data_IF_149624055979
#
_entry.id   IF_149624055979
#
_cell.length_a   1.000
_cell.length_b   1.000
_cell.length_c   1.000
_cell.angle_alpha   90.00
_cell.angle_beta   90.00
_cell.angle_gamma   90.00
#
_symmetry.space_group_name_H-M   'P 1'
#
loop_
_entity.id
_entity.type
_entity.pdbx_description
1 polymer ?
#
# COMPACT_ATOMS: atom_id res chain seq x y z
N UNK A 1 52.19 -46.72 -4.57
CA UNK A 1 51.09 -46.48 -5.08
C UNK A 1 50.89 -45.51 -4.00
N UNK A 2 50.78 -44.16 -3.80
CA UNK A 2 50.21 -43.35 -5.58
C UNK A 2 49.25 -42.49 -4.83
N UNK A 3 49.06 -40.97 -4.67
CA UNK A 3 48.26 -40.07 -5.03
C UNK A 3 47.49 -39.73 -3.73
N UNK A 4 47.79 -39.36 -2.77
CA UNK A 4 47.52 -37.58 -2.28
C UNK A 4 47.77 -36.51 -2.91
N UNK A 5 46.97 -36.11 -3.79
CA UNK A 5 47.30 -34.65 -4.44
C UNK A 5 46.92 -33.59 -4.02
N UNK A 6 47.42 -32.48 -3.81
CA UNK A 6 47.64 -31.43 -3.64
C UNK A 6 46.15 -31.03 -3.81
N UNK A 7 45.25 -30.35 -2.60
CA UNK A 7 44.12 -29.12 -2.34
C UNK A 7 44.74 -27.97 -1.30
N UNK A 8 45.21 -27.30 -1.86
CA UNK A 8 45.15 -25.90 -1.20
C UNK A 8 43.70 -25.12 -1.51
N UNK A 9 43.15 -26.22 0.08
CA UNK A 9 41.92 -25.39 0.59
C UNK A 9 41.85 -23.98 0.87
N UNK A 10 41.55 -23.12 -0.12
CA UNK A 10 40.81 -21.78 -0.26
C UNK A 10 39.93 -20.97 0.50
N UNK A 11 40.07 -20.73 1.77
CA UNK A 11 38.87 -19.94 2.94
C UNK A 11 38.26 -19.47 2.04
N UNK A 12 38.81 -18.80 1.01
CA UNK A 12 37.82 -17.63 0.20
C UNK A 12 36.55 -18.17 0.02
N UNK A 13 36.43 -19.66 -0.49
CA UNK A 13 35.44 -20.18 -1.52
C UNK A 13 34.32 -20.45 -0.75
N UNK A 14 34.44 -20.69 0.82
CA UNK A 14 33.34 -21.22 1.36
C UNK A 14 32.44 -19.75 1.72
N UNK A 15 33.22 -18.97 2.61
CA UNK A 15 32.81 -17.79 2.77
C UNK A 15 31.70 -16.91 1.72
N UNK A 16 32.27 -17.20 0.13
CA UNK A 16 31.53 -16.89 -0.65
C UNK A 16 29.92 -17.33 -0.92
N UNK A 17 30.03 -18.85 -0.99
CA UNK A 17 28.95 -19.64 -0.88
C UNK A 17 28.10 -19.68 0.31
N UNK A 18 28.53 -19.59 1.49
CA UNK A 18 27.90 -19.01 2.58
C UNK A 18 26.97 -17.67 2.64
N UNK A 19 27.50 -16.39 1.73
CA UNK A 19 27.22 -15.12 1.50
C UNK A 19 25.73 -15.58 0.86
N UNK A 20 26.33 -16.38 -0.34
CA UNK A 20 24.89 -16.41 -1.71
C UNK A 20 23.28 -17.60 -0.55
N UNK A 21 24.04 -18.39 0.33
CA UNK A 21 23.21 -18.36 0.83
C UNK A 21 21.47 -18.17 1.90
N UNK A 22 22.40 -17.03 2.11
CA UNK A 22 21.89 -15.84 3.55
C UNK A 22 20.69 -15.17 2.48
N UNK A 23 21.18 -14.94 1.24
CA UNK A 23 19.90 -14.07 0.28
C UNK A 23 18.65 -15.01 0.11
N UNK A 24 18.81 -16.60 0.13
CA UNK A 24 17.53 -17.50 0.32
C UNK A 24 16.66 -17.43 1.09
N UNK A 25 16.76 -17.14 2.19
CA UNK A 25 15.74 -17.18 3.49
C UNK A 25 14.80 -16.11 3.64
N UNK A 26 14.78 -14.99 3.28
CA UNK A 26 13.77 -13.58 3.44
C UNK A 26 12.61 -13.54 2.37
N UNK A 27 12.41 -14.70 2.17
CA UNK A 27 10.59 -15.16 0.92
C UNK A 27 10.03 -15.93 1.19
N UNK A 28 9.88 -15.31 2.53
CA UNK A 28 8.28 -15.88 2.75
C UNK A 28 7.01 -15.22 3.30
N UNK A 29 7.35 -13.85 3.59
CA UNK A 29 6.17 -12.57 3.60
C UNK A 29 4.88 -13.03 2.81
N UNK A 30 3.87 -13.32 2.59
CA UNK A 30 2.89 -13.72 1.64
C UNK A 30 2.88 -12.35 0.83
N UNK A 31 2.89 -12.63 -0.48
CA UNK A 31 2.76 -11.32 -1.49
C UNK A 31 1.74 -10.50 -1.59
N UNK A 32 1.44 -9.58 -1.84
CA UNK A 32 0.11 -9.43 -2.41
C UNK A 32 -0.42 -9.56 -3.53
N UNK A 33 -1.45 -10.14 -3.50
CA UNK A 33 -2.05 -11.00 -4.53
C UNK A 33 -2.49 -9.33 -5.84
N UNK A 34 -3.02 -8.41 -5.42
CA UNK A 34 -3.46 -7.22 -6.18
C UNK A 34 -2.50 -6.23 -6.16
N UNK A 35 -2.35 -5.26 -6.95
CA UNK A 35 -1.90 -3.76 -6.57
C UNK A 35 -2.87 -2.75 -6.70
N UNK A 36 -3.67 -2.98 -6.77
CA UNK A 36 -4.62 -1.98 -6.99
C UNK A 36 -6.07 -2.69 -6.43
N UNK A 37 -6.93 -2.23 -5.34
CA UNK A 37 -7.96 -2.67 -5.03
C UNK A 37 -9.00 -1.71 -4.81
N UNK A 38 -10.79 -1.69 -5.67
CA UNK A 38 -11.36 -0.60 -5.76
C UNK A 38 -12.76 -1.32 -5.40
N UNK A 39 -13.51 -0.66 -4.37
CA UNK A 39 -14.63 -0.94 -4.19
C UNK A 39 -15.74 0.47 -4.03
N UNK A 40 -17.07 0.44 -4.17
CA UNK A 40 -17.60 1.28 -3.51
C UNK A 40 -17.89 0.98 -2.24
N UNK A 41 -17.78 2.60 -1.61
CA UNK A 41 -18.08 2.67 -0.68
C UNK A 41 -19.21 4.14 -0.08
N UNK A 42 -20.19 3.80 0.42
CA UNK A 42 -21.33 4.32 0.55
C UNK A 42 -21.90 4.63 -1.08
N UNK A 43 -21.70 6.28 -1.64
CA UNK A 43 -21.82 6.84 -2.82
C UNK A 43 -20.83 6.97 -3.69
N UNK A 44 -19.31 6.86 -3.15
CA UNK A 44 -18.27 6.91 -3.55
C UNK A 44 -17.62 5.58 -4.34
N UNK A 45 -17.00 5.45 -5.52
CA UNK A 45 -16.21 4.44 -6.10
C UNK A 45 -14.25 4.67 -5.77
N UNK A 46 -14.18 4.20 -4.78
CA UNK A 46 -12.50 4.44 -4.39
C UNK A 46 -11.63 3.55 -4.51
N UNK A 47 -10.57 3.14 -5.01
CA UNK A 47 -9.42 2.52 -5.30
C UNK A 47 -8.17 2.72 -4.18
N UNK A 48 -7.97 1.85 -3.74
CA UNK A 48 -6.70 1.69 -3.08
C UNK A 48 -5.62 0.87 -3.54
N UNK A 49 -4.26 1.41 -3.98
CA UNK A 49 -3.18 1.30 -4.59
C UNK A 49 -1.73 1.50 -3.79
N UNK A 50 -1.16 0.27 -4.16
CA UNK A 50 0.44 -0.24 -3.76
C UNK A 50 0.85 -0.08 -4.84
N UNK A 51 2.08 0.84 -5.40
CA UNK A 51 2.80 1.55 -6.84
C UNK A 51 3.86 0.39 -6.66
N UNK A 52 4.79 -0.06 -5.32
CA UNK A 52 5.61 -0.79 -5.46
C UNK A 52 5.52 -2.59 -5.16
N UNK A 53 4.04 -2.49 -4.69
CA UNK A 53 3.70 -4.04 -4.58
C UNK A 53 4.38 -4.85 -3.56
N UNK A 54 4.67 -3.77 -2.56
CA UNK A 54 5.34 -4.25 -0.74
C UNK A 54 4.41 -4.64 -0.19
N UNK A 55 3.27 -4.74 -0.60
CA UNK A 55 1.91 -4.50 0.35
C UNK A 55 1.28 -4.12 1.25
N UNK A 56 1.76 -2.66 1.25
CA UNK A 56 1.32 -1.46 1.75
C UNK A 56 0.80 -0.55 0.75
N UNK A 57 -0.48 -0.06 1.13
CA UNK A 57 -0.80 1.07 0.30
C UNK A 57 -0.03 2.32 0.55
N UNK A 58 -0.26 2.54 -0.86
CA UNK A 58 0.72 4.28 -1.06
C UNK A 58 -0.69 5.24 -1.41
N UNK A 59 -1.52 5.24 -1.93
CA UNK A 59 -2.49 6.14 -2.15
C UNK A 59 -3.78 5.46 -2.27
N UNK A 60 -4.71 6.46 -1.99
CA UNK A 60 -6.00 6.09 -2.07
C UNK A 60 -6.64 7.35 -3.23
N UNK A 61 -7.32 6.85 -4.29
CA UNK A 61 -8.21 7.67 -5.22
C UNK A 61 -9.57 7.73 -5.17
N UNK A 62 -9.84 8.58 -5.65
CA UNK A 62 -11.02 8.54 -6.19
C UNK A 62 -11.45 8.33 -7.84
N UNK A 63 -12.52 7.09 -7.56
CA UNK A 63 -11.79 6.53 -9.35
C UNK A 63 -12.84 7.55 -10.40
N UNK A 64 -13.85 8.27 -10.00
CA UNK A 64 -14.27 9.27 -11.19
C UNK A 64 -13.24 10.33 -11.18
N UNK A 65 -12.93 11.20 -10.17
CA UNK A 65 -12.08 12.49 -10.66
C UNK A 65 -10.97 12.15 -10.49
N UNK A 66 -10.16 11.15 -10.40
CA UNK A 66 -9.29 10.39 -10.15
C UNK A 66 -8.25 11.35 -9.41
N UNK A 67 -8.97 11.61 -8.01
CA UNK A 67 -8.01 12.81 -7.78
C UNK A 67 -7.73 11.65 -5.93
N UNK A 68 -6.06 11.72 -5.30
CA UNK A 68 -5.91 11.06 -4.50
C UNK A 68 -6.42 12.26 -3.38
N UNK A 69 -7.15 11.06 -2.41
CA UNK A 69 -7.65 12.29 -1.54
C UNK A 69 -7.21 11.60 0.13
N UNK A 70 -6.15 10.58 0.36
CA UNK A 70 -5.44 9.74 1.21
C UNK A 70 -3.70 9.18 0.74
N UNK A 71 -2.70 9.64 1.11
CA UNK A 71 -1.97 9.25 0.65
C UNK A 71 -1.01 8.62 2.32
N UNK A 72 0.03 7.50 2.26
CA UNK A 72 0.89 7.18 3.06
C UNK A 72 1.87 8.38 3.43
N UNK A 73 1.65 8.46 4.98
CA UNK A 73 3.07 9.65 4.81
C UNK A 73 4.74 9.61 4.94
N UNK A 74 5.21 8.38 4.35
CA UNK A 74 6.20 8.32 3.87
C UNK A 74 6.27 7.87 2.47
N UNK A 75 5.25 8.30 1.56
CA UNK A 75 5.19 7.99 0.16
C UNK A 75 5.80 9.11 -0.84
N UNK A 76 6.98 8.92 -0.84
CA UNK A 76 7.78 10.08 -1.40
C UNK A 76 7.86 9.94 -2.85
N UNK A 77 6.78 9.20 -3.62
CA UNK A 77 6.67 8.59 -4.92
C UNK A 77 6.42 10.15 -6.03
N UNK A 78 6.28 9.61 -6.85
CA UNK A 78 5.56 10.40 -8.07
C UNK A 78 4.41 10.11 -7.99
N UNK A 79 2.98 10.96 -7.87
CA UNK A 79 1.82 10.16 -8.00
C UNK A 79 2.22 9.54 -9.97
N UNK A 80 1.59 8.47 -9.93
CA UNK A 80 1.24 7.88 -10.88
C UNK A 80 0.53 8.96 -11.94
N UNK A 81 0.76 8.51 -13.31
CA UNK A 81 -0.10 9.46 -14.02
C UNK A 81 -1.39 9.24 -14.39
N UNK A 82 -2.03 10.90 -14.11
CA UNK A 82 -3.13 10.99 -14.10
C UNK A 82 -4.15 10.75 -12.88
N UNK A 83 -3.08 10.64 -11.84
CA UNK A 83 -3.74 11.49 -10.23
C UNK A 83 -3.25 12.26 -9.73
N UNK A 84 -4.09 13.06 -9.73
CA UNK A 84 -3.93 14.03 -9.02
C UNK A 84 -4.55 14.42 -7.70
N UNK A 85 -3.33 15.23 -6.96
CA UNK A 85 -3.85 14.92 -5.19
C UNK A 85 -5.11 16.36 -5.16
N UNK A 86 -5.95 15.86 -4.13
CA UNK A 86 -6.95 16.58 -4.13
C UNK A 86 -6.01 17.33 -3.30
N UNK A 87 -7.36 18.58 -3.11
CA UNK A 87 -6.77 20.19 -2.51
C UNK A 87 -6.55 19.95 -0.70
N UNK A 88 -7.82 18.71 -0.38
CA UNK A 88 -7.81 18.49 0.91
C UNK A 88 -7.08 17.41 0.66
N UNK A 89 -6.72 16.55 0.43
CA UNK A 89 -4.84 15.82 0.83
C UNK A 89 -4.83 15.68 2.17
N UNK A 90 -5.23 14.22 2.53
CA UNK A 90 -4.56 13.93 4.06
C UNK A 90 -3.93 12.60 4.24
N UNK A 91 -2.69 12.98 4.77
CA UNK A 91 -1.71 11.51 4.94
C UNK A 91 -2.40 10.60 5.60
N UNK A 92 -2.40 9.31 5.85
CA UNK A 92 -3.12 7.87 6.28
C UNK A 92 -2.60 7.77 7.88
N UNK A 93 -2.88 7.82 8.76
CA UNK A 93 -2.35 6.56 10.25
C UNK A 93 -1.86 5.65 9.79
N UNK A 94 -1.24 5.21 10.88
CA UNK A 94 -0.63 4.01 11.08
C UNK A 94 -1.85 2.67 11.50
N UNK A 95 -2.37 3.00 11.90
CA UNK A 95 -4.10 2.20 11.97
C UNK A 95 -4.77 2.09 10.39
N UNK A 96 -4.92 3.08 9.78
CA UNK A 96 -5.67 3.31 8.80
C UNK A 96 -5.04 2.53 7.45
N UNK A 97 -3.33 2.59 7.27
CA UNK A 97 -2.39 2.28 7.03
C UNK A 97 -2.70 0.64 6.81
N UNK A 98 -2.52 0.19 8.12
CA UNK A 98 -2.52 -1.51 8.47
C UNK A 98 -4.44 -1.89 8.36
N UNK A 99 -5.11 -1.25 7.95
CA UNK A 99 -6.34 -1.43 8.03
C UNK A 99 -6.93 -1.51 6.43
N UNK A 100 -6.07 -0.70 5.55
CA UNK A 100 -6.09 -0.82 4.21
C UNK A 100 -5.07 -1.46 3.24
N UNK A 101 -4.18 -2.23 3.81
CA UNK A 101 -3.40 -2.89 4.07
C UNK A 101 -4.16 -4.50 3.47
N UNK A 102 -5.03 -4.78 4.06
CA UNK A 102 -5.66 -5.89 4.00
C UNK A 102 -6.17 -6.29 2.79
N UNK A 103 -6.38 -5.01 2.04
CA UNK A 103 -7.17 -4.89 0.83
C UNK A 103 -6.65 -6.21 -0.19
N UNK A 104 -4.84 -5.97 -0.38
CA UNK A 104 -4.74 -6.49 -1.52
C UNK A 104 -4.25 -7.98 -1.20
N UNK A 105 -4.76 -8.44 0.09
CA UNK A 105 -4.60 -10.03 -0.12
C UNK A 105 -6.05 -10.78 0.06
N UNK A 106 -7.61 -9.90 -0.23
CA UNK A 106 -8.54 -9.92 -0.71
C UNK A 106 -8.63 -10.97 -2.31
N UNK A 107 -9.19 -12.13 -2.37
CA UNK A 107 -9.54 -12.28 -3.97
C UNK A 107 -10.61 -12.96 -3.90
N UNK A 108 -11.24 -13.76 -4.81
CA UNK A 108 -12.72 -14.56 -5.08
C UNK A 108 -13.02 -15.59 -4.18
N UNK A 109 -11.37 -16.33 -3.73
CA UNK A 109 -11.83 -17.23 -2.49
C UNK A 109 -11.82 -16.75 -1.31
N UNK A 110 -11.54 -15.41 -0.93
CA UNK A 110 -11.67 -14.74 0.57
C UNK A 110 -13.39 -15.21 0.97
N UNK A 111 -13.48 -15.50 2.08
CA UNK A 111 -14.74 -15.44 2.79
C UNK A 111 -15.64 -14.32 2.84
N UNK A 112 -16.81 -14.03 2.60
CA UNK A 112 -18.09 -13.21 2.26
C UNK A 112 -17.58 -12.50 3.68
N UNK A 113 -17.62 -12.66 4.49
CA UNK A 113 -17.99 -12.27 6.30
C UNK A 113 -16.30 -11.17 6.22
N UNK A 114 -15.31 -12.06 5.84
CA UNK A 114 -13.78 -11.19 5.91
C UNK A 114 -13.38 -10.30 5.33
N UNK A 115 -14.37 -10.44 4.12
CA UNK A 115 -14.08 -8.82 2.77
C UNK A 115 -14.87 -8.05 3.76
N UNK A 116 -16.35 -8.48 4.18
CA UNK A 116 -17.18 -7.17 5.03
C UNK A 116 -16.67 -6.82 5.72
N UNK A 117 -16.29 -7.09 6.59
CA UNK A 117 -15.16 -6.66 8.16
C UNK A 117 -13.97 -5.66 7.66
N UNK A 118 -13.23 -5.94 6.43
CA UNK A 118 -12.43 -5.23 5.98
C UNK A 118 -12.96 -4.15 5.33
N UNK A 119 -14.11 -4.16 4.67
CA UNK A 119 -15.07 -3.37 3.90
C UNK A 119 -15.47 -2.04 4.86
N UNK A 120 -16.12 -2.52 6.40
CA UNK A 120 -17.02 -2.50 6.92
C UNK A 120 -15.76 -1.74 8.01
N UNK A 121 -14.67 -2.13 8.00
CA UNK A 121 -13.65 -1.39 9.02
C UNK A 121 -13.00 0.40 8.42
N UNK A 122 -12.62 0.11 6.40
CA UNK A 122 -12.37 0.83 5.71
C UNK A 122 -13.49 2.07 5.96
N UNK A 123 -14.64 1.52 5.88
CA UNK A 123 -15.87 2.37 5.87
C UNK A 123 -15.76 3.33 7.08
N UNK A 124 -15.82 2.56 8.37
CA UNK A 124 -15.15 3.23 9.59
C UNK A 124 -14.33 4.22 9.76
N UNK A 125 -13.06 4.23 8.96
CA UNK A 125 -12.12 5.24 9.08
C UNK A 125 -12.43 6.34 8.31
N UNK A 126 -12.56 5.88 7.09
CA UNK A 126 -13.37 7.02 6.20
C UNK A 126 -14.42 7.96 6.49
N UNK A 127 -15.62 7.39 7.40
CA UNK A 127 -16.29 8.49 8.18
C UNK A 127 -15.41 8.95 9.31
N UNK A 128 -15.14 8.63 9.91
CA UNK A 128 -14.04 9.77 10.56
C UNK A 128 -13.63 10.61 10.35
N UNK A 129 -12.78 10.54 9.14
CA UNK A 129 -11.77 11.38 8.54
C UNK A 129 -13.15 12.47 7.83
N UNK A 130 -14.27 12.40 7.28
CA UNK A 130 -15.03 12.93 6.37
C UNK A 130 -15.03 14.77 7.62
N UNK A 131 -15.48 14.70 8.62
CA UNK A 131 -15.76 16.18 9.28
C UNK A 131 -14.48 16.96 8.68
N UNK A 132 -13.32 16.38 8.86
CA UNK A 132 -11.84 16.98 8.75
C UNK A 132 -12.24 17.34 6.83
N UNK A 133 -12.37 16.55 5.85
CA UNK A 133 -12.07 16.89 4.67
C UNK A 133 -13.27 17.81 4.19
N UNK A 134 -14.56 17.52 4.85
CA UNK A 134 -15.80 18.59 4.46
C UNK A 134 -15.31 19.75 5.36
N UNK A 135 -14.80 20.16 6.11
CA UNK A 135 -14.01 21.69 6.86
C UNK A 135 -13.32 21.98 5.68
N UNK A 136 -12.26 21.12 5.80
CA UNK A 136 -11.22 22.12 4.57
C UNK A 136 -12.17 22.52 3.33
N UNK A 137 -12.54 21.39 2.75
CA UNK A 137 -13.76 21.83 1.30
C UNK A 137 -14.27 23.10 1.11
N UNK A 138 -15.14 23.29 3.06
CA UNK A 138 -16.17 24.23 3.38
C UNK A 138 -15.41 26.07 3.32
N UNK A 139 -13.96 25.79 4.11
CA UNK A 139 -13.24 27.15 3.84
C UNK A 139 -12.31 27.21 2.38
N UNK A 140 -12.01 26.08 1.94
CA UNK A 140 -11.68 26.51 0.53
C UNK A 140 -12.44 26.80 -0.39
N UNK A 141 -14.13 26.80 -0.29
CA UNK A 141 -15.14 27.16 -1.20
C UNK A 141 -14.99 28.91 -0.82
N UNK A 142 -15.07 29.05 0.38
CA UNK A 142 -14.91 30.43 0.65
C UNK A 142 -14.06 30.90 0.44
N UNK A 143 -13.03 30.88 0.35
CA UNK A 143 -11.94 31.77 0.12
C UNK A 143 -11.81 31.58 -1.42
N UNK A 144 -12.45 31.36 -2.44
CA UNK A 144 -12.59 30.93 -3.64
C UNK A 144 -14.05 32.40 -4.43
N UNK A 145 -14.88 32.50 -2.96
CA UNK A 145 -16.13 33.17 -3.49
C UNK A 145 -15.57 34.77 -2.95
N UNK A 146 -14.50 34.53 -1.75
CA UNK A 146 -14.11 36.12 -1.53
C UNK A 146 -13.39 36.82 -2.43
N UNK A 147 -13.04 35.93 -3.35
CA UNK A 147 -11.80 36.52 -4.37
C UNK A 147 -12.83 37.16 -5.73
#
# INVERSE_FOLDING_TARGET
>A
MSFLSRFGFRPSLIFVISLITACGSFVNSPRPLNAEYCDSFLIYEMCAMDTNRDGVVDLVYFTDSKEVFMYHPEFGGEYPSGLELHRCATPMDEELVATTNRVFYVDDSTPFLERQDIKGEMMLKYVANLPEITACNLRAEQKESDK
#
